data_IF_380935455068
#
_entry.id   IF_380935455068
#
_cell.length_a   1.000
_cell.length_b   1.000
_cell.length_c   1.000
_cell.angle_alpha   90.00
_cell.angle_beta   90.00
_cell.angle_gamma   90.00
#
_symmetry.space_group_name_H-M   'P 1'
#
loop_
_entity.id
_entity.type
_entity.pdbx_description
1 polymer ?
#
# COMPACT_ATOMS: atom_id res chain seq x y z
N UNK A 1 24.59 -41.38 -26.48
CA UNK A 1 24.80 -39.93 -26.79
C UNK A 1 23.78 -39.20 -27.24
N UNK A 2 23.04 -39.66 -28.26
CA UNK A 2 22.14 -38.75 -29.10
C UNK A 2 20.40 -38.77 -27.67
N UNK A 3 20.26 -39.93 -26.57
CA UNK A 3 19.00 -39.41 -25.99
C UNK A 3 19.05 -38.61 -25.02
N UNK A 4 20.84 -38.08 -24.63
CA UNK A 4 20.90 -37.60 -23.70
C UNK A 4 20.77 -35.55 -23.99
N UNK A 5 20.97 -35.21 -25.28
CA UNK A 5 20.80 -34.24 -25.93
C UNK A 5 19.10 -34.22 -26.24
N UNK A 6 18.30 -34.83 -26.63
CA UNK A 6 17.36 -35.20 -26.61
C UNK A 6 16.29 -34.56 -25.08
N UNK A 7 16.44 -35.07 -23.78
CA UNK A 7 16.04 -35.34 -22.77
C UNK A 7 16.65 -33.40 -22.47
N UNK A 8 17.63 -33.14 -22.75
CA UNK A 8 18.12 -31.34 -22.39
C UNK A 8 17.05 -30.39 -23.53
N UNK A 9 16.85 -30.77 -24.29
CA UNK A 9 16.35 -30.23 -25.36
C UNK A 9 14.83 -29.98 -24.78
N UNK A 10 14.10 -31.23 -24.15
CA UNK A 10 12.75 -31.29 -24.13
C UNK A 10 12.63 -30.92 -22.67
N UNK A 11 13.44 -30.48 -21.66
CA UNK A 11 13.78 -29.62 -20.63
C UNK A 11 13.64 -28.29 -20.61
N UNK A 12 14.46 -27.34 -21.30
CA UNK A 12 14.95 -25.95 -22.07
C UNK A 12 13.49 -25.62 -22.73
N UNK A 13 12.65 -26.22 -23.71
CA UNK A 13 11.58 -25.95 -24.28
C UNK A 13 10.04 -26.19 -23.11
N UNK A 14 10.12 -27.17 -22.19
CA UNK A 14 9.44 -26.68 -20.81
C UNK A 14 9.48 -25.59 -20.17
N UNK A 15 10.67 -25.31 -19.64
CA UNK A 15 11.02 -23.79 -18.94
C UNK A 15 10.83 -23.05 -19.55
N UNK A 16 11.12 -23.02 -21.09
CA UNK A 16 10.99 -21.47 -22.03
C UNK A 16 9.19 -21.52 -22.44
N UNK A 17 8.51 -22.29 -22.07
CA UNK A 17 7.16 -22.10 -22.08
C UNK A 17 6.70 -21.77 -21.29
N UNK A 18 7.20 -22.10 -20.40
CA UNK A 18 6.47 -22.14 -18.82
C UNK A 18 7.02 -20.33 -18.57
N UNK A 19 7.91 -19.52 -18.69
CA UNK A 19 8.45 -18.88 -18.79
C UNK A 19 7.74 -17.57 -19.76
N UNK A 20 7.33 -18.09 -20.76
CA UNK A 20 6.64 -17.58 -21.95
C UNK A 20 4.87 -17.23 -21.52
N UNK A 21 4.54 -18.30 -20.47
CA UNK A 21 3.12 -18.33 -19.98
C UNK A 21 3.23 -17.53 -18.91
N UNK A 22 3.98 -17.36 -17.89
CA UNK A 22 4.11 -16.43 -16.34
C UNK A 22 4.14 -15.19 -16.93
N UNK A 23 4.94 -14.81 -18.38
CA UNK A 23 5.11 -13.66 -18.96
C UNK A 23 4.00 -13.19 -18.97
N UNK A 24 2.96 -13.87 -20.22
CA UNK A 24 1.16 -13.66 -20.43
C UNK A 24 0.76 -13.10 -19.60
N UNK A 25 0.77 -14.18 -18.71
CA UNK A 25 -0.06 -13.90 -17.06
C UNK A 25 0.13 -12.84 -16.46
N UNK A 26 1.30 -12.22 -16.34
CA UNK A 26 1.96 -10.99 -15.36
C UNK A 26 1.41 -9.59 -15.97
N UNK A 27 1.47 -9.72 -17.44
CA UNK A 27 0.90 -9.03 -18.03
C UNK A 27 -0.64 -8.53 -18.46
N UNK A 28 -1.27 -9.53 -18.12
CA UNK A 28 -2.98 -9.93 -18.30
C UNK A 28 -3.34 -9.46 -16.79
N UNK A 29 -3.27 -10.47 -15.72
CA UNK A 29 -4.04 -10.62 -14.30
C UNK A 29 -2.91 -10.44 -13.45
N UNK A 30 -1.61 -10.54 -13.51
CA UNK A 30 -0.61 -10.46 -12.09
C UNK A 30 -0.83 -9.34 -11.85
N UNK A 31 -0.51 -7.82 -12.89
CA UNK A 31 -0.69 -6.75 -12.37
C UNK A 31 -1.61 -5.90 -11.88
N UNK A 32 -2.76 -6.35 -11.98
CA UNK A 32 -4.49 -6.41 -11.22
C UNK A 32 -3.99 -6.85 -9.93
N UNK A 33 -3.50 -8.17 -9.87
CA UNK A 33 -3.55 -8.80 -8.60
C UNK A 33 -2.81 -8.28 -7.65
N UNK A 34 -1.46 -7.87 -7.77
CA UNK A 34 -0.28 -7.31 -7.15
C UNK A 34 -1.33 -5.35 -6.90
N UNK A 35 -2.29 -4.89 -7.86
CA UNK A 35 -2.66 -3.43 -7.18
C UNK A 35 -3.89 -3.90 -6.66
N UNK A 36 -4.36 -5.10 -6.50
CA UNK A 36 -5.30 -5.57 -5.47
C UNK A 36 -4.62 -5.74 -4.09
N UNK A 37 -3.54 -6.16 -4.26
CA UNK A 37 -3.30 -6.91 -2.86
C UNK A 37 -2.63 -5.70 -2.42
N UNK A 38 -1.87 -4.24 -3.15
CA UNK A 38 -1.89 -3.00 -2.42
C UNK A 38 -3.08 -2.03 -2.08
N UNK A 39 -4.01 -2.28 -2.68
CA UNK A 39 -5.48 -1.11 -2.29
C UNK A 39 -5.95 -1.82 -1.07
N UNK A 40 -5.88 -3.42 -1.07
CA UNK A 40 -6.29 -4.27 0.17
C UNK A 40 -5.53 -4.38 1.62
N UNK A 41 -4.50 -3.61 1.54
CA UNK A 41 -3.18 -4.05 2.94
C UNK A 41 -4.51 -3.04 3.50
N UNK A 42 -4.40 -3.62 5.19
CA UNK A 42 -5.03 -2.52 6.21
C UNK A 42 -3.49 -1.95 6.42
N UNK A 43 -2.30 -2.00 6.01
CA UNK A 43 -1.21 -0.97 6.54
C UNK A 43 -1.54 0.15 5.64
N UNK A 44 -1.94 -0.03 4.58
CA UNK A 44 -2.19 1.37 3.46
C UNK A 44 -3.69 1.91 4.17
N UNK A 45 -4.40 1.15 4.55
CA UNK A 45 -6.10 1.64 4.82
C UNK A 45 -5.49 2.60 6.37
N UNK A 46 -4.63 2.09 6.88
CA UNK A 46 -4.38 2.81 8.18
C UNK A 46 -4.02 4.18 8.05
N UNK A 47 -2.35 3.92 7.21
CA UNK A 47 -2.11 5.19 6.94
C UNK A 47 -2.73 6.37 6.29
N UNK A 48 -3.47 5.46 5.35
CA UNK A 48 -4.28 6.46 4.70
C UNK A 48 -5.74 7.45 5.86
N UNK A 49 -5.91 6.49 6.67
CA UNK A 49 -7.19 6.86 7.59
C UNK A 49 -6.62 7.52 8.23
N UNK A 50 -5.19 7.58 8.97
CA UNK A 50 -4.23 8.74 10.02
C UNK A 50 -4.04 10.16 9.12
N UNK A 51 -3.61 9.72 7.70
CA UNK A 51 -3.36 10.70 7.36
C UNK A 51 -5.04 11.89 6.82
N UNK A 52 -5.85 11.30 6.61
CA UNK A 52 -7.61 11.98 6.40
C UNK A 52 -8.25 12.46 7.53
N UNK A 53 -7.45 11.73 8.87
CA UNK A 53 -8.19 12.42 10.29
C UNK A 53 -6.95 13.51 10.68
N UNK A 54 -5.98 13.63 10.43
CA UNK A 54 -4.83 14.60 10.93
C UNK A 54 -5.13 15.66 9.79
N UNK A 55 -5.70 15.58 8.76
CA UNK A 55 -6.27 16.79 7.88
C UNK A 55 -7.52 17.31 7.87
N UNK A 56 -8.53 16.34 8.09
CA UNK A 56 -9.67 17.08 8.88
C UNK A 56 -9.12 17.83 10.06
N UNK A 57 -8.27 17.64 10.99
CA UNK A 57 -7.94 17.82 12.34
C UNK A 57 -7.55 19.30 12.01
N UNK A 58 -6.36 19.52 11.10
CA UNK A 58 -5.91 20.61 10.64
C UNK A 58 -6.65 20.89 9.84
N UNK A 59 -8.21 20.82 8.90
CA UNK A 59 -8.50 22.00 8.69
C UNK A 59 -9.83 22.73 9.11
N UNK A 60 -10.36 21.99 10.39
CA UNK A 60 -11.51 22.48 11.16
C UNK A 60 -10.30 23.26 12.39
N UNK A 61 -9.05 23.02 12.62
CA UNK A 61 -8.43 24.25 13.77
C UNK A 61 -8.23 25.53 12.66
N UNK A 62 -7.92 25.35 11.38
CA UNK A 62 -7.01 26.85 10.81
C UNK A 62 -8.52 27.25 10.48
N UNK A 63 -9.69 26.78 10.28
CA UNK A 63 -10.90 27.35 9.99
C UNK A 63 -11.74 28.12 11.07
N UNK A 64 -11.76 27.31 12.67
CA UNK A 64 -11.55 27.79 13.81
C UNK A 64 -10.69 29.06 14.00
N UNK A 65 -9.04 28.87 13.51
CA UNK A 65 -8.26 29.89 13.90
C UNK A 65 -8.73 31.36 13.19
N UNK A 66 -8.74 30.91 11.77
CA UNK A 66 -9.28 31.96 10.79
C UNK A 66 -10.34 32.84 11.45
N UNK A 67 -11.48 31.96 11.72
CA UNK A 67 -12.41 32.48 11.99
C UNK A 67 -12.55 33.57 13.06
N UNK A 68 -11.24 32.57 13.94
CA UNK A 68 -11.24 33.70 15.73
C UNK A 68 -10.46 34.56 15.16
N UNK A 69 -9.68 34.86 14.34
CA UNK A 69 -8.60 35.76 13.59
C UNK A 69 -9.00 37.13 13.02
N UNK A 70 -10.11 36.86 12.42
CA UNK A 70 -11.62 37.27 11.85
C UNK A 70 -12.45 38.01 13.24
N UNK A 71 -12.60 37.70 14.37
CA UNK A 71 -13.04 37.69 15.27
C UNK A 71 -12.33 38.53 16.76
N UNK A 72 -10.54 38.33 16.60
CA UNK A 72 -9.30 38.91 17.33
C UNK A 72 -9.46 40.72 17.23
N UNK A 73 -10.71 41.18 15.91
CA UNK A 73 -10.06 42.18 16.01
C UNK A 73 -11.42 42.79 17.59
N UNK A 74 -11.89 41.81 17.98
CA UNK A 74 -12.48 41.85 19.32
C UNK A 74 -12.20 40.59 20.18
N UNK A 75 -10.96 40.94 21.10
CA UNK A 75 -10.80 40.71 22.28
C UNK A 75 -10.35 39.74 23.00
N UNK A 76 -10.35 38.28 22.52
CA UNK A 76 -10.25 37.45 22.71
C UNK A 76 -8.63 36.54 22.73
N UNK A 77 -8.35 35.97 23.49
CA UNK A 77 -6.81 35.18 23.95
C UNK A 77 -7.03 33.97 22.80
N UNK A 78 -6.40 33.58 21.85
CA UNK A 78 -6.58 32.42 20.94
C UNK A 78 -6.43 30.78 21.93
N UNK A 79 -6.46 31.04 23.13
CA UNK A 79 -6.09 29.36 24.24
C UNK A 79 -7.42 29.18 24.60
N UNK A 80 -8.61 30.24 24.69
CA UNK A 80 -9.51 29.76 25.23
C UNK A 80 -10.72 29.22 24.19
N UNK A 81 -10.06 28.92 23.03
CA UNK A 81 -11.29 28.50 21.84
C UNK A 81 -11.34 27.13 21.43
N UNK A 82 -12.43 26.80 21.74
CA UNK A 82 -13.18 25.34 22.19
C UNK A 82 -12.68 24.76 20.32
N UNK A 83 -12.32 23.58 20.72
CA UNK A 83 -12.07 22.65 19.37
C UNK A 83 -10.41 23.30 18.96
N UNK A 84 -9.79 24.54 19.39
CA UNK A 84 -8.51 24.83 18.78
C UNK A 84 -7.48 23.77 19.37
N UNK A 85 -6.51 23.07 18.75
CA UNK A 85 -5.93 21.92 19.02
C UNK A 85 -4.25 22.21 18.51
N UNK A 86 -3.76 22.74 19.08
CA UNK A 86 -2.14 23.50 18.92
C UNK A 86 -1.32 22.28 18.16
N UNK A 87 -1.37 20.90 18.15
CA UNK A 87 -0.33 19.45 17.98
C UNK A 87 -0.82 19.29 17.02
N UNK A 88 -2.09 19.57 16.06
CA UNK A 88 -3.01 19.23 15.00
C UNK A 88 -2.33 19.43 13.65
N UNK A 89 -1.11 20.58 13.48
CA UNK A 89 -0.28 20.93 12.80
C UNK A 89 0.87 19.46 12.71
N UNK A 90 1.33 19.31 13.82
CA UNK A 90 2.36 18.55 14.72
C UNK A 90 1.76 16.67 13.99
N UNK A 91 0.90 16.89 14.30
CA UNK A 91 0.10 15.60 14.15
C UNK A 91 0.08 15.45 12.29
N UNK A 92 -0.62 16.14 11.29
CA UNK A 92 -0.47 16.35 10.09
C UNK A 92 0.97 15.87 9.72
N UNK A 93 1.91 16.84 9.76
CA UNK A 93 3.28 16.75 9.84
C UNK A 93 3.92 14.93 9.88
N UNK A 94 3.44 14.86 11.08
CA UNK A 94 3.97 13.07 11.53
C UNK A 94 3.22 11.72 10.48
N UNK A 95 1.56 12.11 10.16
CA UNK A 95 1.00 11.45 9.42
C UNK A 95 1.50 11.81 7.73
N UNK A 96 2.26 12.78 7.59
CA UNK A 96 2.73 12.84 6.10
C UNK A 96 4.01 12.09 6.29
N UNK A 97 4.92 12.52 7.08
CA UNK A 97 6.14 11.37 7.37
C UNK A 97 6.28 9.81 7.20
N UNK A 98 4.81 9.37 7.85
CA UNK A 98 4.93 8.01 7.89
C UNK A 98 3.78 7.48 6.68
N UNK A 99 3.78 8.33 5.93
CA UNK A 99 3.01 8.09 4.35
C UNK A 99 4.74 7.89 3.67
N UNK A 100 5.05 8.85 3.75
CA UNK A 100 6.36 8.75 2.86
C UNK A 100 7.18 8.05 3.11
N UNK A 101 7.42 7.71 4.29
CA UNK A 101 8.22 6.22 4.55
C UNK A 101 7.33 5.25 4.96
N UNK A 102 6.19 5.07 4.11
CA UNK A 102 5.41 3.49 4.08
C UNK A 102 5.90 2.92 3.36
N UNK A 103 6.43 1.77 3.95
CA UNK A 103 6.77 0.19 3.19
C UNK A 103 5.15 -0.49 2.88
N UNK A 104 5.03 -0.90 1.65
CA UNK A 104 4.29 -1.62 1.36
C UNK A 104 4.74 -3.57 1.36
N UNK A 105 4.41 -3.92 2.66
CA UNK A 105 5.17 -5.28 3.47
C UNK A 105 4.28 -6.57 2.47
N UNK A 106 3.29 -6.29 1.85
CA UNK A 106 2.68 -6.97 0.59
C UNK A 106 3.60 -7.10 -0.29
N UNK A 107 4.30 -6.07 -1.02
CA UNK A 107 5.43 -6.28 -1.78
C UNK A 107 6.65 -7.31 -1.82
N UNK A 108 6.77 -7.72 -0.46
CA UNK A 108 7.46 -8.79 -0.15
C UNK A 108 7.46 -9.69 -0.30
N UNK A 109 6.02 -10.06 0.12
CA UNK A 109 5.33 -11.73 -0.49
C UNK A 109 4.94 -11.59 -1.34
N UNK A 110 5.25 -10.68 -2.48
CA UNK A 110 4.87 -10.61 -3.98
C UNK A 110 6.30 -11.33 -4.63
N UNK A 111 7.54 -10.58 -3.33
CA UNK A 111 9.33 -10.93 -4.14
C UNK A 111 9.48 -12.66 -3.76
N UNK A 112 9.00 -12.66 -2.85
CA UNK A 112 8.77 -14.59 -2.16
C UNK A 112 8.11 -15.62 -3.37
N UNK A 113 7.59 -15.28 -4.40
CA UNK A 113 6.97 -16.03 -5.32
C UNK A 113 7.68 -15.69 -6.69
N UNK A 114 9.04 -15.04 -6.45
CA UNK A 114 9.42 -14.65 -7.94
C UNK A 114 10.36 -15.88 -8.66
N UNK A 115 10.72 -17.08 -7.53
CA UNK A 115 11.27 -18.16 -8.09
C UNK A 115 9.82 -19.50 -8.08
N UNK A 116 8.68 -18.68 -8.38
CA UNK A 116 7.95 -20.09 -8.00
C UNK A 116 7.18 -20.29 -8.90
N UNK A 117 7.00 -21.61 -9.75
CA UNK A 117 6.27 -22.15 -10.87
C UNK A 117 5.19 -21.33 -10.49
N UNK A 118 4.44 -20.54 -12.52
CA UNK A 118 3.60 -20.11 -12.31
C UNK A 118 1.79 -20.77 -11.75
N UNK A 119 1.76 -21.90 -11.75
CA UNK A 119 0.46 -22.86 -10.92
C UNK A 119 0.30 -22.19 -9.58
N UNK A 120 1.72 -21.77 -8.78
CA UNK A 120 1.69 -21.50 -7.14
C UNK A 120 1.22 -20.30 -7.35
N UNK A 121 1.86 -19.30 -8.14
CA UNK A 121 1.32 -17.48 -8.49
C UNK A 121 0.14 -17.48 -8.69
N UNK A 122 -0.72 -18.16 -9.63
CA UNK A 122 -1.80 -18.37 -9.72
C UNK A 122 -3.13 -18.74 -8.70
N UNK A 123 -2.44 -19.58 -8.15
CA UNK A 123 -3.11 -20.57 -6.91
C UNK A 123 -3.55 -19.54 -5.53
N UNK A 124 -2.06 -18.71 -5.29
CA UNK A 124 -1.89 -17.46 -4.61
C UNK A 124 -3.10 -16.23 -4.84
N UNK A 125 -3.04 -16.01 -5.81
CA UNK A 125 -4.15 -15.05 -6.45
C UNK A 125 -5.19 -15.23 -6.55
N UNK A 126 -5.65 -16.09 -6.50
CA UNK A 126 -7.37 -16.83 -6.52
C UNK A 126 -7.81 -16.95 -4.54
N UNK A 127 -6.63 -16.71 -3.62
CA UNK A 127 -6.68 -16.71 -2.22
C UNK A 127 -7.45 -15.60 -1.68
N UNK A 128 -8.67 -15.49 -0.92
CA UNK A 128 -8.74 -14.10 -0.07
C UNK A 128 -7.45 -13.62 0.55
N UNK A 129 -7.67 -12.43 0.52
CA UNK A 129 -6.94 -11.20 0.97
C UNK A 129 -7.38 -11.65 2.43
N UNK A 130 -6.37 -11.95 3.50
CA UNK A 130 -6.94 -12.14 5.36
C UNK A 130 -5.99 -11.42 5.57
N UNK A 131 -6.46 -10.64 7.06
CA UNK A 131 -5.39 -10.13 7.55
C UNK A 131 -4.25 -10.62 8.54
N UNK A 132 -4.51 -11.51 8.54
CA UNK A 132 -2.83 -12.56 8.63
C UNK A 132 -2.15 -12.30 7.47
N UNK A 133 -2.15 -12.30 6.41
CA UNK A 133 -1.41 -11.96 5.57
C UNK A 133 -0.77 -10.51 5.45
N UNK A 134 -0.76 -9.84 6.48
CA UNK A 134 -0.04 -8.47 6.75
C UNK A 134 0.41 -8.71 8.50
N UNK A 135 0.55 -9.50 9.10
CA UNK A 135 0.98 -10.08 10.24
C UNK A 135 2.18 -10.44 10.19
N UNK A 136 3.43 -9.95 10.72
CA UNK A 136 4.99 -10.48 10.66
C UNK A 136 5.17 -10.63 12.36
#
# INVERSE_FOLDING_TARGET
MLTRCDGEMVEVYAQVSELMLTKQWFLTDGIAWVVKLVHQSPELEKVVADLVNSVNVVGVNEGIKQGFKAALDSVHSAEEVPGYDEGAKDALDAAIKAFDNFHISVLGKVADLVDKPLSVIKLRSELPIVKEDYEV
#
